data_IF_204603776180
#
_entry.id   IF_204603776180
#
_cell.length_a   1.000
_cell.length_b   1.000
_cell.length_c   1.000
_cell.angle_alpha   90.00
_cell.angle_beta   90.00
_cell.angle_gamma   90.00
#
_symmetry.space_group_name_H-M   'P 1'
#
loop_
_entity.id
_entity.type
_entity.pdbx_description
1 polymer ?
#
# COMPACT_ATOMS: atom_id res chain seq x y z
N UNK A 1 8.33 -13.84 -15.01
CA UNK A 1 7.90 -13.72 -16.21
C UNK A 1 8.79 -13.78 -17.24
N UNK A 2 9.79 -13.64 -16.74
CA UNK A 2 11.69 -14.00 -17.29
C UNK A 2 11.90 -15.26 -17.91
N UNK A 3 11.57 -16.25 -16.65
CA UNK A 3 11.65 -17.69 -16.96
C UNK A 3 10.26 -18.27 -18.24
N UNK A 4 8.94 -18.11 -17.99
CA UNK A 4 8.47 -18.47 -19.32
C UNK A 4 8.74 -18.16 -20.44
N UNK A 5 9.23 -16.61 -20.30
CA UNK A 5 9.51 -16.05 -21.96
C UNK A 5 10.89 -17.11 -22.45
N UNK A 6 11.66 -17.48 -21.43
CA UNK A 6 12.63 -18.19 -21.88
C UNK A 6 12.11 -20.07 -22.25
N UNK A 7 11.33 -20.31 -21.88
CA UNK A 7 10.79 -21.74 -22.08
C UNK A 7 10.06 -22.04 -23.13
N UNK A 8 9.49 -20.27 -23.56
CA UNK A 8 8.94 -20.31 -25.19
C UNK A 8 10.09 -20.38 -25.93
N UNK A 9 11.06 -19.93 -26.03
CA UNK A 9 11.83 -19.26 -26.77
C UNK A 9 12.89 -20.90 -26.75
N UNK A 10 13.13 -21.63 -26.01
CA UNK A 10 13.47 -22.97 -25.85
C UNK A 10 12.91 -23.71 -26.61
N UNK A 11 11.50 -23.79 -26.36
CA UNK A 11 10.60 -25.04 -27.17
C UNK A 11 10.72 -24.40 -29.10
N UNK A 12 10.60 -23.10 -29.04
CA UNK A 12 10.55 -22.65 -30.35
C UNK A 12 11.55 -23.42 -31.14
N UNK A 13 13.04 -22.65 -30.58
CA UNK A 13 14.52 -23.64 -31.26
C UNK A 13 14.44 -25.12 -31.14
N UNK A 14 13.45 -25.80 -30.39
CA UNK A 14 13.83 -27.13 -30.35
C UNK A 14 12.86 -27.71 -31.22
N UNK A 15 12.28 -26.92 -32.05
CA UNK A 15 11.12 -27.61 -32.98
C UNK A 15 10.11 -28.37 -32.06
N UNK A 16 9.55 -27.82 -30.94
CA UNK A 16 8.59 -29.03 -30.28
C UNK A 16 7.24 -28.63 -30.76
N UNK A 17 6.79 -29.77 -31.73
CA UNK A 17 5.33 -29.50 -31.91
C UNK A 17 4.10 -30.29 -30.87
N UNK A 18 4.66 -30.66 -29.67
CA UNK A 18 3.74 -31.38 -28.92
C UNK A 18 2.99 -30.23 -28.04
N UNK A 19 1.89 -30.73 -27.81
CA UNK A 19 0.81 -29.94 -27.24
C UNK A 19 1.65 -29.32 -25.64
N UNK A 20 1.57 -27.75 -25.36
CA UNK A 20 1.91 -26.85 -24.66
C UNK A 20 0.57 -27.06 -23.50
N UNK A 21 1.34 -27.22 -22.01
CA UNK A 21 0.12 -26.67 -21.25
C UNK A 21 0.62 -26.09 -20.26
N UNK A 22 -0.02 -24.86 -19.76
CA UNK A 22 0.51 -23.86 -18.49
C UNK A 22 0.08 -24.02 -17.52
N UNK A 23 0.93 -24.27 -16.37
CA UNK A 23 0.64 -24.29 -15.37
C UNK A 23 0.70 -22.82 -14.73
N UNK A 24 -0.55 -22.37 -13.89
CA UNK A 24 -0.72 -21.03 -13.51
C UNK A 24 -1.11 -21.40 -12.37
N UNK A 25 -0.21 -20.62 -11.13
CA UNK A 25 -0.77 -20.66 -9.35
C UNK A 25 -0.13 -19.20 -9.00
N UNK A 26 -0.92 -19.16 -8.09
CA UNK A 26 -0.95 -17.68 -7.25
C UNK A 26 0.31 -17.90 -5.68
N UNK A 27 0.20 -19.40 -5.42
CA UNK A 27 0.88 -19.83 -4.59
C UNK A 27 1.94 -20.86 -4.47
N UNK A 28 2.87 -21.61 -3.88
CA UNK A 28 3.58 -22.74 -3.57
C UNK A 28 3.19 -22.92 -2.74
N UNK A 29 1.90 -23.58 -2.10
CA UNK A 29 1.33 -24.64 -1.34
C UNK A 29 0.88 -26.04 -1.60
N UNK A 30 0.95 -26.94 -1.29
CA UNK A 30 0.66 -28.57 -1.70
C UNK A 30 -0.43 -28.55 -2.34
N UNK A 31 -1.29 -28.28 -1.80
CA UNK A 31 -2.86 -27.59 -2.54
C UNK A 31 -3.11 -27.24 -2.91
N UNK A 32 -2.14 -25.58 -3.67
CA UNK A 32 -2.54 -24.80 -4.54
C UNK A 32 -1.32 -25.56 -6.16
N UNK A 33 -0.54 -26.55 -5.66
CA UNK A 33 0.27 -27.02 -7.06
C UNK A 33 -0.42 -27.94 -7.26
N UNK A 34 -1.02 -28.81 -6.27
CA UNK A 34 -2.15 -30.10 -7.38
C UNK A 34 -3.08 -29.63 -8.04
N UNK A 35 -3.80 -28.57 -7.10
CA UNK A 35 -5.02 -27.69 -7.92
C UNK A 35 -4.68 -27.04 -9.47
N UNK A 36 -3.85 -26.60 -9.17
CA UNK A 36 -2.82 -26.04 -10.55
C UNK A 36 -2.84 -27.21 -11.25
N UNK A 37 -2.15 -28.36 -11.08
CA UNK A 37 -1.95 -29.21 -12.03
C UNK A 37 -3.18 -29.81 -12.82
N UNK A 38 -4.09 -30.28 -11.94
CA UNK A 38 -5.89 -30.38 -12.20
C UNK A 38 -6.33 -29.45 -12.64
N UNK A 39 -6.27 -27.78 -13.27
CA UNK A 39 -6.53 -27.18 -13.85
C UNK A 39 -5.45 -26.69 -15.02
N UNK A 40 -4.46 -27.40 -15.82
CA UNK A 40 -3.56 -26.93 -16.75
C UNK A 40 -4.46 -26.39 -17.83
N UNK A 41 -3.84 -24.91 -18.22
CA UNK A 41 -4.85 -24.32 -18.96
C UNK A 41 -3.84 -24.61 -20.69
N UNK A 42 -4.15 -23.94 -21.46
CA UNK A 42 -3.68 -24.51 -22.99
C UNK A 42 -2.38 -23.45 -23.25
N UNK A 43 -1.85 -23.90 -23.76
CA UNK A 43 -0.43 -22.75 -24.08
C UNK A 43 -0.24 -21.26 -24.63
N UNK A 44 -1.30 -21.48 -25.51
CA UNK A 44 -2.13 -20.67 -26.78
C UNK A 44 -2.43 -19.62 -26.61
N UNK A 45 -2.88 -19.92 -25.29
CA UNK A 45 -4.32 -18.92 -24.62
C UNK A 45 -3.55 -17.51 -23.78
N UNK A 46 -1.60 -17.92 -23.91
CA UNK A 46 -1.04 -16.91 -23.60
C UNK A 46 0.47 -16.44 -24.57
N UNK A 47 -0.37 -16.67 -25.78
CA UNK A 47 0.62 -15.81 -26.90
C UNK A 47 0.79 -14.66 -26.93
N UNK A 48 -0.19 -13.73 -27.28
CA UNK A 48 0.18 -12.29 -26.68
C UNK A 48 0.28 -12.16 -25.75
N UNK A 49 0.71 -12.40 -24.49
CA UNK A 49 1.35 -12.26 -23.62
C UNK A 49 2.79 -12.45 -23.64
N UNK A 50 3.16 -13.15 -24.33
CA UNK A 50 4.31 -13.89 -24.01
C UNK A 50 5.03 -12.37 -25.49
N UNK A 51 4.46 -12.30 -26.44
CA UNK A 51 4.50 -11.31 -27.58
C UNK A 51 4.51 -10.23 -27.03
N UNK A 52 3.94 -9.69 -26.22
CA UNK A 52 4.03 -8.15 -25.03
C UNK A 52 5.03 -8.70 -24.27
N UNK A 53 5.50 -9.60 -23.30
CA UNK A 53 6.90 -9.35 -22.89
C UNK A 53 7.95 -9.01 -24.08
N UNK A 54 7.93 -10.10 -25.20
CA UNK A 54 8.96 -9.78 -25.96
C UNK A 54 9.48 -8.68 -26.46
N UNK A 55 8.20 -7.80 -26.94
CA UNK A 55 8.37 -6.19 -27.22
C UNK A 55 8.88 -5.45 -26.12
N UNK A 56 8.51 -5.67 -24.77
CA UNK A 56 8.70 -5.23 -24.08
C UNK A 56 10.56 -5.21 -23.82
N UNK A 57 11.58 -6.38 -23.63
CA UNK A 57 12.29 -6.86 -23.51
C UNK A 57 13.16 -6.22 -24.91
N UNK A 58 12.55 -6.20 -26.28
CA UNK A 58 12.99 -5.50 -27.03
C UNK A 58 13.34 -3.88 -27.02
N UNK A 59 12.21 -3.07 -26.57
CA UNK A 59 12.18 -1.77 -26.93
C UNK A 59 13.19 -1.30 -25.54
N UNK A 60 13.44 -2.09 -24.14
CA UNK A 60 14.44 -1.98 -23.05
C UNK A 60 15.20 -2.36 -23.59
N UNK A 61 16.26 -2.90 -24.38
CA UNK A 61 17.10 -3.35 -24.91
C UNK A 61 17.46 -1.53 -25.70
N UNK A 62 16.44 -1.98 -26.79
CA UNK A 62 16.74 -0.42 -27.65
C UNK A 62 17.23 0.58 -27.01
N UNK A 63 16.26 1.02 -26.19
CA UNK A 63 16.43 2.35 -25.86
C UNK A 63 17.52 2.62 -25.03
N UNK A 64 17.80 1.72 -24.22
CA UNK A 64 19.00 1.39 -23.35
C UNK A 64 20.08 1.50 -23.98
N UNK A 65 20.46 0.98 -24.83
CA UNK A 65 21.51 0.94 -25.34
C UNK A 65 22.04 1.95 -26.41
N UNK A 66 21.17 2.46 -27.41
CA UNK A 66 20.99 4.00 -27.88
C UNK A 66 20.63 5.18 -27.22
N UNK A 67 20.37 5.00 -26.23
CA UNK A 67 20.09 6.34 -24.92
C UNK A 67 21.76 6.37 -23.95
N UNK A 68 22.10 5.22 -24.07
CA UNK A 68 23.53 5.11 -23.68
C UNK A 68 24.39 5.70 -24.52
N UNK A 69 24.35 5.20 -25.38
CA UNK A 69 25.84 5.34 -26.38
C UNK A 69 25.62 7.15 -26.48
N UNK A 70 24.37 8.01 -26.96
CA UNK A 70 24.02 9.19 -27.78
C UNK A 70 24.55 9.70 -26.40
N UNK A 71 24.14 9.66 -24.77
CA UNK A 71 24.77 10.38 -23.83
C UNK A 71 25.63 10.34 -23.99
N UNK A 72 26.84 9.18 -23.79
CA UNK A 72 28.30 8.98 -23.49
C UNK A 72 28.85 9.48 -24.47
N UNK A 73 28.85 9.69 -25.84
CA UNK A 73 29.35 10.45 -27.08
C UNK A 73 28.92 11.80 -26.59
N UNK A 74 27.77 11.79 -26.22
CA UNK A 74 27.24 14.06 -26.54
C UNK A 74 28.23 14.60 -25.21
N UNK A 75 28.14 13.70 -24.05
CA UNK A 75 28.61 14.18 -22.69
C UNK A 75 30.23 14.22 -22.69
N UNK A 76 30.73 12.89 -23.57
CA UNK A 76 32.14 12.34 -23.44
C UNK A 76 32.40 12.06 -21.60
N UNK A 77 31.54 11.51 -20.94
CA UNK A 77 31.17 10.62 -19.96
C UNK A 77 30.48 9.76 -19.87
N UNK A 78 31.02 8.58 -19.08
CA UNK A 78 30.15 6.90 -18.71
C UNK A 78 28.65 7.33 -18.31
N UNK A 79 27.53 7.24 -18.76
CA UNK A 79 26.39 7.76 -18.74
C UNK A 79 25.92 6.74 -19.12
N UNK A 80 24.33 6.23 -17.99
CA UNK A 80 24.00 5.05 -18.48
C UNK A 80 22.16 5.62 -18.87
N UNK A 81 21.24 4.94 -19.84
CA UNK A 81 19.87 5.25 -19.81
C UNK A 81 19.30 4.37 -19.62
N UNK A 82 17.84 4.13 -19.07
CA UNK A 82 17.14 3.08 -18.87
C UNK A 82 16.15 3.48 -18.66
N UNK A 83 15.00 2.81 -19.18
CA UNK A 83 13.15 3.50 -19.12
C UNK A 83 12.75 3.10 -18.07
N UNK A 84 13.12 2.87 -17.22
CA UNK A 84 13.02 2.60 -15.83
C UNK A 84 13.90 3.91 -14.79
N UNK A 85 15.35 3.89 -15.04
CA UNK A 85 16.07 4.29 -13.74
C UNK A 85 16.11 6.21 -14.81
N UNK A 86 16.18 6.21 -15.68
CA UNK A 86 16.05 7.63 -16.50
C UNK A 86 14.69 8.35 -15.96
N UNK A 87 13.56 7.85 -15.99
CA UNK A 87 12.21 8.88 -15.54
C UNK A 87 12.83 8.69 -13.74
N UNK A 88 12.83 8.06 -12.97
CA UNK A 88 12.88 7.76 -11.80
C UNK A 88 14.16 8.79 -11.24
N UNK A 89 15.12 9.42 -11.94
CA UNK A 89 16.34 10.19 -11.75
C UNK A 89 15.96 11.64 -12.28
N UNK A 90 14.80 11.40 -13.29
CA UNK A 90 14.23 12.75 -13.92
C UNK A 90 13.25 13.42 -12.67
N UNK A 91 12.82 12.27 -12.15
CA UNK A 91 11.46 12.84 -11.00
C UNK A 91 12.31 13.20 -9.71
N UNK A 92 13.23 12.89 -9.21
CA UNK A 92 13.93 13.19 -8.46
C UNK A 92 15.11 14.65 -8.77
N UNK A 93 15.41 14.50 -9.67
CA UNK A 93 16.28 15.92 -10.05
C UNK A 93 14.87 16.93 -10.14
N UNK A 94 13.79 16.63 -10.42
CA UNK A 94 13.01 17.46 -11.24
C UNK A 94 12.40 18.23 -9.00
N UNK A 95 12.48 17.11 -8.35
CA UNK A 95 12.18 17.25 -7.03
C UNK A 95 12.97 18.16 -6.10
N UNK A 96 14.42 17.82 -6.08
CA UNK A 96 15.72 18.73 -5.73
C UNK A 96 15.33 20.20 -6.28
N UNK A 97 15.34 20.33 -7.83
CA UNK A 97 14.97 21.51 -7.92
C UNK A 97 14.03 22.32 -7.52
N UNK A 98 12.80 21.83 -7.25
CA UNK A 98 11.37 22.47 -6.58
C UNK A 98 11.97 22.79 -5.05
N UNK A 99 12.58 22.28 -4.21
CA UNK A 99 13.45 22.24 -3.07
C UNK A 99 14.35 23.48 -3.24
N UNK A 100 15.11 23.57 -4.22
CA UNK A 100 16.24 24.41 -4.01
C UNK A 100 15.46 26.10 -4.79
N UNK A 101 14.37 26.04 -5.47
CA UNK A 101 13.84 27.20 -5.70
C UNK A 101 12.49 27.61 -4.64
N UNK A 102 12.66 26.65 -3.77
CA UNK A 102 11.32 26.73 -2.70
C UNK A 102 11.60 28.65 -1.91
N UNK A 103 10.72 29.01 -2.32
CA UNK A 103 10.58 30.21 -1.11
C UNK A 103 9.59 30.26 -0.39
N UNK A 104 10.08 30.13 0.79
CA UNK A 104 9.55 30.44 2.33
C UNK A 104 8.16 31.17 2.54
N UNK A 105 7.65 30.87 2.95
CA UNK A 105 6.09 32.19 2.81
C UNK A 105 5.48 31.58 4.57
N UNK A 106 6.03 32.99 5.34
CA UNK A 106 5.14 32.82 6.66
C UNK A 106 3.54 32.77 6.85
N UNK A 107 2.61 31.88 7.26
CA UNK A 107 1.55 31.70 8.03
C UNK A 107 1.71 31.63 9.29
N UNK A 108 0.25 32.30 10.00
CA UNK A 108 -0.22 32.38 11.25
C UNK A 108 -1.40 31.25 11.61
N UNK A 109 -1.24 30.43 12.11
CA UNK A 109 -2.41 30.28 12.77
C UNK A 109 -2.46 30.39 14.39
N UNK A 110 -4.00 30.40 14.36
CA UNK A 110 -4.62 31.33 15.86
C UNK A 110 -5.26 30.24 16.89
N UNK A 111 -4.31 29.48 17.85
CA UNK A 111 -5.08 28.96 18.87
C UNK A 111 -5.46 29.92 20.02
N UNK A 112 -6.20 29.20 20.66
CA UNK A 112 -6.86 29.81 22.18
C UNK A 112 -7.07 28.49 23.35
N UNK A 113 -6.37 28.62 24.34
CA UNK A 113 -6.62 27.83 25.22
C UNK A 113 -7.46 28.43 26.31
N UNK A 114 -8.67 27.26 26.60
CA UNK A 114 -9.79 27.63 27.41
C UNK A 114 -9.67 26.47 28.53
N UNK A 115 -9.52 26.04 29.55
CA UNK A 115 -9.48 25.07 30.04
C UNK A 115 -8.65 24.24 29.71
N UNK A 116 -8.91 22.83 29.45
CA UNK A 116 -8.35 21.96 29.27
C UNK A 116 -8.50 21.24 27.16
N UNK A 117 -9.11 22.42 26.81
CA UNK A 117 -9.60 22.39 25.42
C UNK A 117 -8.83 23.48 24.66
N UNK A 118 -8.05 23.39 23.61
CA UNK A 118 -7.08 23.58 22.87
C UNK A 118 -8.46 24.09 21.33
N UNK A 119 -8.86 25.37 21.18
CA UNK A 119 -9.71 25.93 20.04
C UNK A 119 -8.38 26.21 18.85
N UNK A 120 -9.05 26.09 17.57
CA UNK A 120 -8.45 26.39 16.30
C UNK A 120 -9.15 27.22 15.81
N UNK A 121 -8.76 28.73 15.14
CA UNK A 121 -9.51 29.61 14.75
C UNK A 121 -9.67 29.19 12.90
N UNK A 122 -10.92 29.16 12.42
CA UNK A 122 -11.56 28.70 11.24
C UNK A 122 -11.86 29.65 10.28
N UNK A 123 -11.40 30.09 9.41
CA UNK A 123 -11.92 31.04 8.06
C UNK A 123 -12.85 30.55 8.17
N UNK A 124 -14.47 31.52 8.04
CA UNK A 124 -15.65 31.16 8.08
C UNK A 124 -15.72 30.46 6.42
N UNK A 125 -15.09 31.71 5.51
CA UNK A 125 -15.08 31.62 3.86
C UNK A 125 -14.75 30.56 3.67
N UNK A 126 -13.22 30.46 3.87
CA UNK A 126 -12.17 29.54 2.83
C UNK A 126 -12.08 28.25 3.98
N UNK A 127 -13.08 27.77 5.12
CA UNK A 127 -12.20 27.15 5.73
C UNK A 127 -10.97 26.89 6.23
N UNK A 128 -9.93 27.95 6.16
CA UNK A 128 -8.78 27.85 6.43
C UNK A 128 -8.53 27.44 7.71
N UNK A 129 -7.52 26.82 8.36
CA UNK A 129 -6.83 27.14 9.84
C UNK A 129 -5.77 28.13 9.55
N UNK A 130 -5.24 28.54 8.71
CA UNK A 130 -4.12 29.31 8.62
C UNK A 130 -4.26 31.06 7.31
N UNK A 131 -3.70 31.66 7.97
CA UNK A 131 -3.94 32.97 7.16
C UNK A 131 -2.24 33.36 7.25
N UNK A 132 -2.24 34.27 5.39
CA UNK A 132 -1.07 34.53 5.55
C UNK A 132 -0.26 36.31 5.84
N UNK A 133 -1.25 36.70 6.18
CA UNK A 133 -1.43 38.50 6.62
C UNK A 133 -1.29 38.43 8.30
N UNK A 134 -0.09 38.70 8.71
CA UNK A 134 0.25 38.85 9.73
C UNK A 134 -1.25 39.85 10.48
N UNK A 135 -1.46 41.16 9.89
CA UNK A 135 -2.27 42.00 10.54
C UNK A 135 -3.58 41.02 10.74
N UNK A 136 -3.91 40.40 10.01
CA UNK A 136 -5.72 40.08 10.04
C UNK A 136 -5.26 38.70 10.99
N UNK A 137 -4.02 38.07 11.68
CA UNK A 137 -4.15 36.98 12.57
C UNK A 137 -4.15 37.90 13.67
N UNK A 138 -3.46 39.55 14.06
CA UNK A 138 -3.48 40.20 15.10
C UNK A 138 -4.83 40.54 15.51
N UNK A 139 -5.42 41.05 14.42
CA UNK A 139 -6.46 41.27 14.27
C UNK A 139 -7.53 40.73 15.12
N UNK A 140 -7.41 39.18 14.53
CA UNK A 140 -8.38 37.78 15.29
C UNK A 140 -7.99 37.61 16.51
N UNK A 141 -7.03 37.84 17.29
CA UNK A 141 -6.21 37.35 18.14
C UNK A 141 -6.89 38.57 19.16
N UNK A 142 -6.93 39.72 18.71
CA UNK A 142 -7.21 41.04 19.31
C UNK A 142 -8.74 41.18 19.80
N UNK A 143 -9.67 40.57 18.93
CA UNK A 143 -10.85 40.72 19.02
C UNK A 143 -11.45 39.37 19.67
N UNK A 144 -10.55 37.76 19.68
CA UNK A 144 -11.30 37.04 20.43
C UNK A 144 -10.68 37.42 22.01
N UNK A 145 -9.71 38.16 21.74
CA UNK A 145 -9.43 38.18 23.66
C UNK A 145 -10.20 39.23 24.73
N UNK A 146 -10.60 39.95 23.48
CA UNK A 146 -11.97 41.19 24.26
C UNK A 146 -13.33 40.74 24.02
N UNK A 147 -13.46 39.81 23.67
CA UNK A 147 -14.99 39.04 23.21
C UNK A 147 -15.21 37.93 23.92
N UNK A 148 -16.47 37.68 24.48
CA UNK A 148 -16.88 36.83 25.07
C UNK A 148 -17.20 35.30 24.03
N UNK A 149 -16.56 34.45 24.39
CA UNK A 149 -16.79 32.95 23.71
C UNK A 149 -18.15 32.17 23.63
N UNK A 150 -19.16 32.57 22.47
CA UNK A 150 -20.15 31.86 22.84
C UNK A 150 -20.38 30.60 22.13
N UNK A 151 -20.46 29.42 22.65
CA UNK A 151 -20.60 27.67 21.88
C UNK A 151 -21.87 28.13 21.12
N UNK A 152 -21.71 27.98 19.91
CA UNK A 152 -22.87 28.34 18.34
C UNK A 152 -23.32 27.01 18.04
N UNK A 153 -22.75 25.86 18.43
CA UNK A 153 -23.22 24.55 17.82
C UNK A 153 -22.50 23.78 18.48
N UNK A 154 -23.11 22.55 18.57
CA UNK A 154 -22.57 21.43 19.91
C UNK A 154 -23.12 20.09 18.83
N UNK A 155 -22.13 19.37 17.84
CA UNK A 155 -22.88 18.16 17.04
C UNK A 155 -22.11 16.53 17.23
N UNK A 156 -22.54 16.04 17.63
CA UNK A 156 -22.17 14.52 17.77
C UNK A 156 -22.48 13.93 16.84
N UNK A 157 -21.57 12.92 16.16
CA UNK A 157 -21.54 12.18 15.21
C UNK A 157 -20.91 10.55 15.36
N UNK A 158 -21.62 9.66 14.86
CA UNK A 158 -21.13 8.45 15.17
C UNK A 158 -20.27 8.41 13.91
N UNK A 159 -19.06 7.80 14.38
CA UNK A 159 -17.88 7.53 12.89
C UNK A 159 -17.39 6.95 13.00
N UNK A 160 -16.78 5.81 12.31
CA UNK A 160 -16.24 4.33 11.82
C UNK A 160 -14.83 4.96 11.18
N UNK A 161 -13.82 4.42 11.72
CA UNK A 161 -12.46 4.30 11.01
C UNK A 161 -12.47 2.58 10.65
N UNK A 162 -12.50 2.21 9.49
CA UNK A 162 -12.10 1.28 8.81
C UNK A 162 -10.85 1.16 8.47
N UNK A 163 -10.32 -0.93 8.92
CA UNK A 163 -8.84 -1.11 8.54
C UNK A 163 -8.15 -0.24 6.87
N UNK A 164 -7.11 -0.49 7.02
CA UNK A 164 -6.35 -0.12 5.64
C UNK A 164 -6.57 -1.34 4.90
N UNK A 165 -6.40 -1.40 3.27
CA UNK A 165 -6.96 -2.79 2.82
C UNK A 165 -5.71 -3.35 3.02
N UNK A 166 -5.86 -4.48 2.48
CA UNK A 166 -4.75 -5.36 2.27
C UNK A 166 -3.12 -4.64 2.07
N UNK A 167 -2.29 -5.95 2.01
CA UNK A 167 -1.03 -5.43 1.77
C UNK A 167 -0.43 -5.56 0.21
N UNK A 168 -0.39 -4.88 -0.73
CA UNK A 168 0.60 -4.92 -2.19
C UNK A 168 2.19 -4.33 -2.15
N UNK A 169 3.21 -5.04 -2.52
CA UNK A 169 4.40 -4.82 -2.59
C UNK A 169 5.16 -3.58 -2.03
N UNK A 170 4.69 -2.36 -2.76
CA UNK A 170 4.70 -1.28 -2.05
C UNK A 170 4.43 -0.72 -0.63
N UNK A 171 3.21 -1.21 -0.50
CA UNK A 171 2.81 -0.58 0.34
C UNK A 171 3.28 -1.06 1.84
N UNK A 172 3.31 -2.23 1.54
CA UNK A 172 4.34 -3.10 2.43
C UNK A 172 5.85 -2.50 2.73
N UNK A 173 6.70 -2.23 1.57
CA UNK A 173 7.61 -1.91 1.78
C UNK A 173 7.91 -0.41 2.37
N UNK A 174 7.01 0.44 2.09
CA UNK A 174 6.71 1.85 2.45
C UNK A 174 6.73 1.79 4.36
N UNK A 175 5.55 0.81 4.61
CA UNK A 175 5.10 1.11 6.06
C UNK A 175 6.40 0.39 7.15
N UNK A 176 6.92 -1.17 6.06
CA UNK A 176 8.10 -1.80 6.78
C UNK A 176 9.57 -0.63 7.17
N UNK A 177 9.94 0.52 6.13
CA UNK A 177 10.68 1.49 5.98
C UNK A 177 10.40 2.43 6.81
N UNK A 178 9.27 3.02 7.15
CA UNK A 178 8.69 4.00 8.65
C UNK A 178 9.03 3.33 10.02
N UNK A 179 8.43 2.01 9.86
CA UNK A 179 8.49 1.34 11.73
C UNK A 179 9.63 0.77 11.90
N UNK A 180 10.29 0.54 10.79
CA UNK A 180 11.68 -0.27 10.94
C UNK A 180 12.74 -0.17 10.43
N UNK A 181 12.92 0.64 9.76
CA UNK A 181 14.22 1.15 8.69
C UNK A 181 14.33 0.35 7.63
N UNK A 182 13.37 -0.82 7.57
CA UNK A 182 14.52 -1.58 6.13
C UNK A 182 14.07 -0.81 5.11
N UNK A 183 14.98 -1.18 4.29
CA UNK A 183 15.23 -0.45 2.64
C UNK A 183 14.08 -1.15 2.09
N UNK A 184 13.78 -0.80 0.34
CA UNK A 184 12.50 -1.40 -0.16
C UNK A 184 13.37 -3.00 -0.44
N UNK A 185 14.71 -2.96 -1.04
CA UNK A 185 15.16 -4.37 -1.26
C UNK A 185 15.56 -5.47 -0.13
N UNK A 186 15.64 -4.56 1.08
CA UNK A 186 15.36 -5.63 2.19
C UNK A 186 13.84 -6.52 2.17
N UNK A 187 12.74 -5.42 2.41
CA UNK A 187 11.60 -5.70 2.62
C UNK A 187 11.26 -7.11 2.05
N UNK A 188 11.70 -6.91 0.23
CA UNK A 188 11.33 -7.61 -0.73
C UNK A 188 12.28 -9.51 0.03
N UNK A 189 13.34 -8.69 0.18
CA UNK A 189 14.18 -10.28 0.60
C UNK A 189 13.48 -10.86 1.35
N UNK A 190 13.43 -10.53 2.95
CA UNK A 190 13.06 -10.95 3.71
C UNK A 190 11.16 -11.45 3.12
N UNK A 191 10.38 -10.74 2.31
CA UNK A 191 9.22 -11.12 1.67
C UNK A 191 9.54 -12.78 1.05
N UNK A 192 10.20 -12.72 0.40
CA UNK A 192 10.55 -13.95 -0.47
C UNK A 192 11.34 -15.13 0.38
N UNK A 193 11.73 -14.59 1.37
CA UNK A 193 11.68 -16.00 2.03
C UNK A 193 10.66 -16.64 3.06
N UNK A 194 9.83 -15.73 3.70
CA UNK A 194 8.44 -16.13 3.90
C UNK A 194 7.86 -17.23 3.13
N UNK A 195 7.81 -16.56 1.34
CA UNK A 195 6.93 -17.42 0.56
C UNK A 195 7.84 -18.44 0.06
N UNK A 196 9.00 -18.44 -0.39
CA UNK A 196 9.57 -19.66 -0.91
C UNK A 196 10.23 -20.80 0.29
N UNK A 197 11.00 -20.24 1.41
CA UNK A 197 11.34 -21.27 2.46
C UNK A 197 9.79 -21.81 3.60
N UNK A 198 9.47 -20.46 4.15
CA UNK A 198 8.51 -20.74 5.00
C UNK A 198 7.36 -21.49 4.45
N UNK A 199 6.77 -20.79 3.26
CA UNK A 199 5.74 -20.78 2.71
C UNK A 199 4.25 -20.09 3.56
N UNK A 200 4.34 -19.44 4.24
CA UNK A 200 3.66 -18.77 5.06
C UNK A 200 2.80 -17.40 4.52
N UNK A 201 3.12 -16.61 3.65
CA UNK A 201 2.69 -15.97 2.49
C UNK A 201 2.62 -15.89 1.58
N UNK A 202 1.89 -15.60 0.89
CA UNK A 202 1.53 -15.30 -0.49
C UNK A 202 2.89 -14.65 -1.24
N UNK A 203 2.28 -14.87 -2.76
CA UNK A 203 3.82 -14.53 -3.96
C UNK A 203 4.00 -12.79 -3.53
N UNK A 204 4.87 -12.13 -3.04
CA UNK A 204 5.68 -11.18 -2.75
C UNK A 204 5.41 -10.04 -3.90
N UNK A 205 5.75 -10.28 -4.91
CA UNK A 205 5.83 -8.92 -5.98
C UNK A 205 4.50 -9.26 -6.60
N UNK A 206 3.48 -8.62 -6.27
CA UNK A 206 2.22 -8.21 -6.31
C UNK A 206 1.83 -6.40 -6.00
N UNK A 207 0.67 -5.86 -7.19
CA UNK A 207 0.70 -4.46 -7.07
C UNK A 207 -1.26 -4.33 -6.63
N UNK A 208 -1.49 -5.59 -6.64
CA UNK A 208 -3.11 -5.74 -6.08
C UNK A 208 -3.20 -5.82 -4.10
N UNK A 209 -4.11 -5.17 -3.69
CA UNK A 209 -4.77 -4.76 -2.03
C UNK A 209 -5.68 -5.58 -2.15
N UNK A 210 -5.82 -6.36 -2.99
CA UNK A 210 -7.47 -7.34 -2.99
C UNK A 210 -6.84 -8.54 -2.95
N UNK A 211 -7.71 -9.72 -2.80
CA UNK A 211 -8.43 -10.86 -3.29
C UNK A 211 -9.59 -11.35 -4.08
N UNK A 212 -9.08 -12.32 -4.32
CA UNK A 212 -10.48 -12.59 -5.15
C UNK A 212 -11.40 -13.44 -4.39
N UNK A 213 -12.52 -13.74 -4.91
CA UNK A 213 -14.01 -14.38 -4.35
C UNK A 213 -13.40 -16.35 -4.48
N UNK A 214 -12.17 -16.20 -5.26
CA UNK A 214 -11.74 -17.84 -5.19
C UNK A 214 -11.33 -18.34 -3.55
N UNK A 215 -10.78 -17.28 -3.02
CA UNK A 215 -9.54 -16.99 -1.91
C UNK A 215 -10.65 -17.20 -0.81
N UNK A 216 -11.74 -16.35 -0.64
CA UNK A 216 -12.75 -16.08 0.29
C UNK A 216 -12.92 -17.68 0.98
N UNK A 217 -13.05 -19.12 0.63
CA UNK A 217 -13.46 -20.30 0.95
C UNK A 217 -12.03 -20.49 2.03
N UNK A 218 -11.15 -20.42 1.27
CA UNK A 218 -9.98 -20.67 2.68
C UNK A 218 -9.61 -19.89 3.92
N UNK A 219 -10.33 -18.44 4.14
CA UNK A 219 -9.62 -17.73 5.07
C UNK A 219 -9.66 -18.33 6.06
N UNK A 220 -10.94 -19.50 6.51
CA UNK A 220 -10.81 -20.10 7.97
C UNK A 220 -9.75 -20.65 7.66
N UNK A 221 -8.99 -21.51 7.03
CA UNK A 221 -8.29 -22.27 6.94
C UNK A 221 -6.82 -21.38 7.44
N UNK A 222 -6.39 -20.21 6.85
CA UNK A 222 -5.42 -19.24 6.83
C UNK A 222 -5.52 -18.67 8.23
N UNK A 223 -6.66 -18.42 8.63
CA UNK A 223 -6.92 -17.93 10.30
C UNK A 223 -6.52 -18.87 11.48
N UNK A 224 -6.31 -20.41 10.77
CA UNK A 224 -6.25 -21.38 12.12
C UNK A 224 -4.67 -21.55 12.22
N UNK A 225 -3.97 -21.52 10.27
CA UNK A 225 -2.93 -21.56 10.25
C UNK A 225 -1.95 -20.22 10.92
N UNK A 226 -2.30 -19.37 10.84
CA UNK A 226 -1.71 -17.81 11.25
C UNK A 226 -1.67 -18.00 12.59
N UNK A 227 -3.12 -18.55 13.57
CA UNK A 227 -3.75 -18.47 14.64
C UNK A 227 -2.82 -18.97 15.78
N UNK A 228 -1.37 -18.54 15.98
CA UNK A 228 -0.95 -19.12 16.95
C UNK A 228 0.04 -18.26 17.62
N UNK A 229 0.60 -18.32 18.20
CA UNK A 229 1.49 -17.12 19.51
C UNK A 229 0.32 -15.91 20.04
N UNK A 230 0.92 -14.64 19.38
CA UNK A 230 0.31 -13.60 19.57
C UNK A 230 -0.89 -12.87 18.58
N UNK A 231 -0.91 -13.73 18.13
CA UNK A 231 -2.27 -13.92 16.80
C UNK A 231 -3.53 -15.28 17.24
N UNK A 232 -2.94 -15.70 18.48
CA UNK A 232 -4.29 -17.04 18.72
C UNK A 232 -5.82 -16.07 18.89
N UNK A 233 -5.76 -15.17 19.85
CA UNK A 233 -7.18 -14.91 20.29
C UNK A 233 -7.62 -14.28 19.43
N UNK A 234 -7.32 -13.24 18.60
CA UNK A 234 -7.33 -12.03 17.08
C UNK A 234 -7.89 -13.29 16.41
N UNK A 235 -6.82 -14.40 15.85
CA UNK A 235 -7.83 -15.58 14.98
C UNK A 235 -8.52 -16.21 15.26
N UNK A 236 -8.66 -16.50 15.76
CA UNK A 236 -9.70 -17.41 17.04
C UNK A 236 -11.03 -16.98 17.18
N UNK A 237 -11.12 -15.29 17.14
CA UNK A 237 -12.40 -15.15 17.52
C UNK A 237 -13.19 -14.79 16.27
N UNK A 238 -12.19 -14.56 15.28
CA UNK A 238 -12.31 -14.49 13.70
C UNK A 238 -13.02 -15.63 13.27
N UNK A 239 -12.12 -17.16 12.98
CA UNK A 239 -12.57 -18.47 13.13
C UNK A 239 -13.68 -18.86 13.29
N UNK A 240 -14.28 -18.73 14.36
CA UNK A 240 -15.64 -19.26 14.88
C UNK A 240 -17.00 -18.44 14.50
N UNK A 241 -16.51 -17.39 13.52
CA UNK A 241 -17.54 -16.31 12.85
C UNK A 241 -17.84 -16.68 11.53
N UNK A 242 -18.94 -16.04 11.34
CA UNK A 242 -18.60 -16.50 9.58
C UNK A 242 -18.25 -15.10 9.18
N UNK A 243 -17.53 -15.16 7.97
CA UNK A 243 -16.59 -14.56 7.12
C UNK A 243 -17.44 -13.37 6.55
N UNK A 244 -17.42 -11.74 7.01
CA UNK A 244 -18.10 -11.24 6.47
C UNK A 244 -16.78 -10.57 4.95
N UNK A 245 -16.42 -11.43 4.24
CA UNK A 245 -15.97 -10.89 2.66
C UNK A 245 -17.46 -9.61 2.51
N UNK A 246 -16.09 -8.36 2.41
CA UNK A 246 -17.01 -6.93 1.40
C UNK A 246 -15.78 -6.93 0.44
N UNK A 247 -16.43 -5.59 -0.43
CA UNK A 247 -15.73 -5.32 -1.72
C UNK A 247 -14.51 -4.17 -1.08
N UNK A 248 -14.27 -4.13 0.44
CA UNK A 248 -13.22 -2.86 0.61
C UNK A 248 -11.88 -4.06 0.20
N UNK A 249 -11.32 -5.34 0.80
CA UNK A 249 -10.92 -6.68 0.50
C UNK A 249 -10.99 -7.89 -0.79
N UNK A 250 -12.10 -7.72 -1.53
CA UNK A 250 -12.59 -8.90 -2.10
C UNK A 250 -13.19 -8.45 -3.25
N UNK A 251 -12.07 -8.33 -4.26
CA UNK A 251 -12.73 -8.06 -5.81
C UNK A 251 -11.94 -7.88 -6.91
N UNK A 252 -12.78 -9.06 -7.62
CA UNK A 252 -11.75 -9.84 -8.67
C UNK A 252 -11.41 -9.04 -9.91
N UNK A 253 -12.02 -7.86 -10.34
CA UNK A 253 -11.86 -6.76 -11.52
C UNK A 253 -9.83 -5.85 -11.24
N UNK A 254 -10.02 -6.19 -9.70
CA UNK A 254 -9.12 -5.33 -9.11
C UNK A 254 -7.29 -6.89 -8.84
N UNK A 255 -7.51 -7.76 -9.12
CA UNK A 255 -6.72 -8.82 -8.94
C UNK A 255 -6.07 -8.49 -9.97
N UNK A 256 -4.91 -8.88 -10.65
CA UNK A 256 -4.38 -8.59 -12.22
C UNK A 256 -3.77 -10.29 -12.17
N UNK A 257 -2.53 -10.47 -12.00
CA UNK A 257 -1.50 -11.67 -11.76
C UNK A 257 -1.49 -12.74 -10.49
N UNK A 258 -1.39 -11.24 -9.84
CA UNK A 258 -1.64 -12.09 -8.33
C UNK A 258 -2.42 -11.40 -7.44
N UNK A 259 -2.76 -11.78 -6.66
CA UNK A 259 -3.17 -11.46 -5.09
C UNK A 259 -2.94 -10.48 -3.90
N UNK A 260 -3.75 -9.61 -3.28
CA UNK A 260 -2.90 -9.13 -1.93
C UNK A 260 -1.93 -9.82 -1.36
N UNK A 261 -0.93 -9.71 -0.27
CA UNK A 261 -0.03 -9.95 0.40
C UNK A 261 -1.12 -11.02 1.65
N UNK A 262 -1.19 -11.90 1.46
CA UNK A 262 -1.88 -12.74 2.71
C UNK A 262 -1.32 -13.59 3.41
N UNK A 263 -1.38 -14.29 4.64
CA UNK A 263 -0.97 -15.83 5.33
C UNK A 263 -1.53 -16.48 4.76
N UNK A 264 -1.07 -17.66 3.98
CA UNK A 264 -1.21 -18.99 3.51
C UNK A 264 -1.82 -20.01 4.15
N UNK A 265 -2.17 -21.16 4.06
CA UNK A 265 -3.12 -21.91 5.01
C UNK A 265 -1.59 -23.09 5.63
N UNK A 266 -0.70 -22.77 5.40
CA UNK A 266 0.80 -23.23 6.00
C UNK A 266 0.62 -23.21 7.09
N UNK A 267 0.70 -23.77 8.52
CA UNK A 267 1.29 -23.57 9.86
C UNK A 267 2.48 -22.92 9.63
N UNK A 268 2.01 -21.55 10.99
CA UNK A 268 3.42 -20.99 10.78
C UNK A 268 4.34 -21.52 12.27
N UNK A 269 5.67 -21.66 12.29
CA UNK A 269 6.48 -22.09 13.25
C UNK A 269 7.05 -20.80 13.82
N UNK A 270 6.85 -19.31 14.41
CA UNK A 270 7.23 -18.30 14.91
C UNK A 270 8.77 -18.48 15.15
N UNK A 271 8.94 -19.69 16.13
CA UNK A 271 10.67 -19.67 16.21
C UNK A 271 11.22 -20.38 15.37
N UNK A 272 11.14 -20.83 14.22
CA UNK A 272 11.63 -20.77 13.31
C UNK A 272 12.32 -19.18 12.67
N UNK A 273 11.91 -18.55 12.61
CA UNK A 273 12.06 -16.90 11.77
C UNK A 273 12.82 -16.38 12.24
N UNK A 274 13.54 -15.48 11.69
CA UNK A 274 14.46 -14.41 12.37
C UNK A 274 13.47 -13.33 12.59
N UNK A 275 14.30 -12.41 13.82
CA UNK A 275 13.46 -11.43 14.16
C UNK A 275 13.28 -10.42 12.87
N UNK A 276 13.31 -9.85 11.67
CA UNK A 276 13.21 -9.03 10.76
C UNK A 276 12.30 -9.84 9.68
N UNK A 277 12.21 -11.26 9.61
CA UNK A 277 11.01 -11.96 9.17
C UNK A 277 9.55 -11.86 10.26
N UNK A 278 9.74 -12.14 11.19
CA UNK A 278 8.81 -12.12 12.31
C UNK A 278 8.13 -10.59 12.42
N UNK A 279 8.68 -9.59 12.03
CA UNK A 279 8.68 -8.40 11.95
C UNK A 279 7.52 -7.76 10.66
N UNK A 280 7.96 -8.50 9.48
CA UNK A 280 7.10 -8.61 8.10
C UNK A 280 6.25 -9.06 8.49
N UNK A 281 6.08 -10.22 8.77
CA UNK A 281 5.29 -11.32 9.21
C UNK A 281 4.16 -11.05 9.94
N UNK A 282 4.36 -10.03 11.07
CA UNK A 282 3.45 -9.83 11.72
C UNK A 282 2.52 -8.22 11.27
N UNK A 283 3.34 -7.88 10.16
CA UNK A 283 2.55 -6.69 9.48
C UNK A 283 1.69 -7.35 9.15
N UNK A 284 2.16 -8.13 8.18
CA UNK A 284 1.01 -8.96 7.07
C UNK A 284 -0.07 -9.58 8.00
N UNK A 285 -0.12 -10.37 8.78
CA UNK A 285 -0.63 -11.17 10.04
C UNK A 285 -1.92 -10.00 10.24
N UNK A 286 -1.24 -8.96 10.95
CA UNK A 286 -2.48 -8.00 11.63
C UNK A 286 -3.20 -7.40 10.56
N UNK A 287 -2.64 -7.00 9.76
CA UNK A 287 -3.07 -6.42 8.41
C UNK A 287 -4.15 -6.94 7.83
N UNK A 288 -4.24 -8.02 7.86
CA UNK A 288 -5.14 -9.51 7.36
C UNK A 288 -6.30 -9.70 8.02
N UNK A 289 -5.48 -9.58 9.78
CA UNK A 289 -6.65 -9.43 10.54
C UNK A 289 -7.42 -8.38 10.80
N UNK A 290 -6.83 -7.46 10.43
CA UNK A 290 -7.69 -6.06 10.95
C UNK A 290 -9.15 -5.81 9.58
N UNK A 291 -8.81 -6.08 8.61
CA UNK A 291 -9.83 -6.23 7.57
C UNK A 291 -10.61 -6.80 7.79
N UNK A 292 -11.02 -8.37 8.46
CA UNK A 292 -11.45 -9.09 8.71
C UNK A 292 -12.45 -8.44 10.09
N UNK A 293 -11.69 -7.59 11.02
CA UNK A 293 -12.60 -7.01 11.71
C UNK A 293 -13.58 -5.89 11.82
N UNK A 294 -14.75 -5.79 12.33
CA UNK A 294 -15.32 -4.27 11.94
C UNK A 294 -15.03 -3.23 12.15
N UNK A 295 -15.41 -2.24 11.70
CA UNK A 295 -14.84 -0.98 11.92
C UNK A 295 -14.74 -0.25 13.40
N UNK A 296 -13.82 0.01 13.89
CA UNK A 296 -13.81 1.02 14.85
C UNK A 296 -14.67 2.19 15.08
N UNK A 297 -15.48 2.00 16.20
CA UNK A 297 -16.98 2.96 15.81
C UNK A 297 -16.38 3.95 17.68
N UNK A 298 -16.46 5.24 16.84
CA UNK A 298 -16.63 6.26 17.70
C UNK A 298 -17.38 7.39 17.97
N UNK A 299 -17.43 7.97 19.02
CA UNK A 299 -18.17 9.36 18.96
C UNK A 299 -17.66 10.80 18.31
N UNK A 300 -17.51 11.19 17.32
CA UNK A 300 -17.41 12.56 17.12
C UNK A 300 -17.80 13.37 17.61
N UNK A 301 -17.08 14.21 18.53
CA UNK A 301 -17.85 15.47 19.34
C UNK A 301 -17.64 16.77 18.31
N UNK A 302 -17.94 17.96 17.86
CA UNK A 302 -17.39 18.91 17.07
C UNK A 302 -17.99 19.98 17.97
N UNK A 303 -17.70 21.09 18.33
CA UNK A 303 -18.08 22.34 19.03
C UNK A 303 -17.22 23.28 18.40
N UNK A 304 -18.38 24.25 18.30
CA UNK A 304 -17.94 25.09 17.28
C UNK A 304 -18.15 26.73 18.33
N UNK A 305 -17.23 27.63 18.48
CA UNK A 305 -17.45 28.67 19.02
C UNK A 305 -17.69 29.93 18.09
N UNK A 306 -18.09 31.34 18.58
CA UNK A 306 -18.27 32.20 17.93
C UNK A 306 -17.69 33.25 18.99
N UNK A 307 -16.61 34.12 18.77
CA UNK A 307 -16.58 35.23 19.19
C UNK A 307 -17.08 36.21 18.57
N UNK A 308 -18.06 36.71 19.03
CA UNK A 308 -18.78 38.28 19.27
C UNK A 308 -18.49 39.34 20.00
N UNK A 309 -18.05 40.18 19.05
CA UNK A 309 -17.78 41.40 19.54
C UNK A 309 -19.16 41.89 20.12
N UNK A 310 -19.52 42.71 20.90
CA UNK A 310 -20.64 43.40 21.47
C UNK A 310 -20.75 44.39 20.62
N UNK A 311 -22.20 44.31 19.88
CA UNK A 311 -22.37 45.03 18.76
C UNK A 311 -22.81 46.23 19.98
N UNK A 312 -22.31 47.56 19.17
CA UNK A 312 -22.97 48.95 19.35
C UNK A 312 -24.13 49.25 19.75
N UNK A 313 -25.52 48.56 19.45
CA UNK A 313 -26.63 48.50 19.41
C UNK A 313 -27.26 47.41 20.22
N UNK A 314 -26.85 46.39 21.27
CA UNK A 314 -27.40 46.03 22.07
C UNK A 314 -27.10 46.61 23.85
#
# INVERSE_FOLDING_TARGET
SSAASDVYKRQAKADCHKPIKRLWISSVTDKAIRDGFAHLKNGHDYDDLYRAAQARAEADWLVGMNGTRALTCKYNAQLSCGRVQTPTLAMIARREQEIREFKPEDYYGITLQAGNVRWTWRDGKSGSLRTFKKERAQEIQTKAGKSNLTITKVSRKPKKTYAPGLYDLTTLQREANQKYGFSAKETLNIMQRLYENHKVLTYPRTDSRYIGKDVVPTIKERLQACGTGPYRKLAGALANKPIQANASFVDDKKVSDHHAIIPTEQFVQLDHMTNEERKIYDMVVRRFLSVLYPPAVYEQVSICLLYTSPSPRD
#
